data_IF_305146833083
#
_entry.id   IF_305146833083
#
_cell.length_a   1.000
_cell.length_b   1.000
_cell.length_c   1.000
_cell.angle_alpha   90.00
_cell.angle_beta   90.00
_cell.angle_gamma   90.00
#
_symmetry.space_group_name_H-M   'P 1'
#
loop_
_entity.id
_entity.type
_entity.pdbx_description
1 polymer ?
#
# COMPACT_ATOMS: atom_id res chain seq x y z
N UNK A 1 -1.33 -5.21 -17.86
CA UNK A 1 -2.49 -4.06 -17.53
C UNK A 1 -1.73 -2.77 -16.67
N UNK A 2 -2.83 -1.14 -16.76
CA UNK A 2 -2.60 -0.40 -16.02
C UNK A 2 -4.25 -0.20 -15.22
N UNK A 3 -4.03 -0.25 -14.00
CA UNK A 3 -5.39 -0.26 -12.96
C UNK A 3 -4.77 1.27 -11.98
N UNK A 4 -5.42 2.22 -12.36
CA UNK A 4 -5.78 3.37 -11.96
C UNK A 4 -6.72 3.55 -10.61
N UNK A 5 -6.30 3.44 -9.40
CA UNK A 5 -7.37 3.35 -8.09
C UNK A 5 -7.65 4.61 -7.85
N UNK A 6 -6.94 5.78 -8.24
CA UNK A 6 -7.10 7.67 -7.64
C UNK A 6 -6.77 7.26 -6.25
N UNK A 7 -7.36 7.85 -5.68
CA UNK A 7 -7.11 8.03 -4.07
C UNK A 7 -7.73 6.75 -3.66
N UNK A 8 -7.45 6.07 -2.53
CA UNK A 8 -7.25 4.93 -1.94
C UNK A 8 -6.63 4.88 -1.05
N UNK A 9 -7.47 3.89 0.11
CA UNK A 9 -6.47 3.94 1.52
C UNK A 9 -5.53 2.56 1.10
N UNK A 10 -4.71 2.55 2.13
CA UNK A 10 -3.54 2.33 1.86
C UNK A 10 -3.95 0.24 2.34
N UNK A 11 -4.43 0.15 3.32
CA UNK A 11 -4.79 -1.32 3.35
C UNK A 11 -5.36 -1.68 2.29
N UNK A 12 -6.43 -1.31 2.32
CA UNK A 12 -7.42 -1.76 0.70
C UNK A 12 -6.17 -2.13 -0.49
N UNK A 13 -5.74 -0.82 -1.18
CA UNK A 13 -4.57 -1.70 -2.05
C UNK A 13 -3.63 -2.18 -1.55
N UNK A 14 -3.20 -2.41 -0.54
CA UNK A 14 -2.50 -3.70 -0.40
C UNK A 14 -3.14 -4.87 -0.76
N UNK A 15 -4.29 -4.94 -0.07
CA UNK A 15 -5.25 -6.76 -0.19
C UNK A 15 -5.33 -6.34 -1.96
N UNK A 16 -5.75 -5.56 -2.37
CA UNK A 16 -5.41 -5.77 -3.59
C UNK A 16 -4.29 -6.41 -4.25
N UNK A 17 -3.34 -5.97 -4.20
CA UNK A 17 -1.98 -6.31 -4.26
C UNK A 17 -1.63 -7.58 -4.21
N UNK A 18 -1.69 -7.97 -2.52
CA UNK A 18 -1.76 -9.85 -2.79
C UNK A 18 -2.61 -10.31 -3.11
N UNK A 19 -4.21 -10.17 -3.29
CA UNK A 19 -4.14 -10.65 -3.95
C UNK A 19 -4.00 -11.13 -5.79
N UNK A 20 -3.51 -9.46 -6.47
CA UNK A 20 -3.01 -9.90 -7.97
C UNK A 20 -2.05 -10.74 -7.45
N UNK A 21 -0.85 -10.66 -7.05
CA UNK A 21 0.22 -11.18 -6.95
C UNK A 21 0.01 -12.76 -6.77
N UNK A 22 -1.25 -13.13 -6.27
CA UNK A 22 -1.79 -14.50 -6.87
C UNK A 22 -2.45 -14.90 -7.72
N UNK A 23 -2.32 -13.53 -8.38
CA UNK A 23 -3.35 -14.26 -9.99
C UNK A 23 -2.15 -13.90 -11.07
N UNK A 24 -1.67 -13.15 -10.94
CA UNK A 24 0.09 -13.03 -11.64
C UNK A 24 0.44 -14.58 -11.66
N UNK A 25 0.98 -14.69 -10.43
CA UNK A 25 2.00 -15.91 -10.17
C UNK A 25 0.77 -17.45 -10.88
N UNK A 26 -0.49 -17.37 -10.73
CA UNK A 26 -1.35 -18.54 -11.46
C UNK A 26 -1.49 -18.45 -12.94
N UNK A 27 -0.95 -17.34 -13.59
CA UNK A 27 -1.34 -16.90 -14.67
C UNK A 27 -2.39 -16.88 -15.22
N UNK A 28 -3.24 -16.26 -14.35
CA UNK A 28 -4.72 -16.12 -14.32
C UNK A 28 -4.97 -14.65 -15.03
N UNK A 29 -3.98 -13.76 -14.65
CA UNK A 29 -3.75 -12.30 -15.56
C UNK A 29 -2.55 -12.29 -15.57
N UNK A 30 -2.28 -11.45 -16.61
CA UNK A 30 -0.75 -10.99 -16.95
C UNK A 30 -0.09 -9.95 -15.78
N UNK A 31 1.32 -9.51 -16.10
CA UNK A 31 1.73 -8.39 -15.38
C UNK A 31 0.67 -6.89 -15.15
N UNK A 32 0.80 -6.69 -14.03
CA UNK A 32 -0.31 -5.39 -13.90
C UNK A 32 0.68 -4.13 -13.12
N UNK A 33 0.56 -3.02 -13.72
CA UNK A 33 0.67 -1.72 -12.69
C UNK A 33 -0.62 -1.21 -11.92
N UNK A 34 -0.19 -1.08 -11.11
CA UNK A 34 -1.05 -0.48 -10.15
C UNK A 34 -0.62 1.26 -9.49
N UNK A 35 -1.55 2.31 -10.49
CA UNK A 35 -1.52 3.82 -9.84
C UNK A 35 -2.06 4.00 -8.81
N UNK A 36 -1.99 4.42 -7.41
CA UNK A 36 -2.59 5.01 -6.48
C UNK A 36 -2.08 6.36 -5.79
N UNK A 37 -2.81 6.92 -5.48
CA UNK A 37 -2.56 8.15 -4.38
C UNK A 37 -3.45 7.66 -2.80
N UNK A 38 -2.51 7.80 -1.45
CA UNK A 38 -3.49 7.34 -0.47
C UNK A 38 -3.17 8.99 0.19
N UNK A 39 -4.58 8.75 1.55
CA UNK A 39 -4.24 9.51 2.73
C UNK A 39 -2.64 9.44 3.01
N UNK A 40 -2.79 10.65 4.30
CA UNK A 40 -1.49 10.66 4.83
C UNK A 40 -1.05 9.41 5.46
N UNK A 41 -0.33 8.30 5.41
CA UNK A 41 0.09 7.31 5.84
C UNK A 41 1.69 6.95 5.84
N UNK A 42 1.74 6.68 7.41
CA UNK A 42 3.54 6.24 7.54
C UNK A 42 3.41 4.75 7.63
N UNK A 43 4.03 4.48 6.18
CA UNK A 43 4.46 2.39 6.35
C UNK A 43 6.05 2.11 6.80
N UNK A 44 6.32 1.14 7.26
CA UNK A 44 7.50 0.98 7.90
C UNK A 44 8.07 -0.46 6.94
N UNK A 45 8.74 -0.94 6.62
CA UNK A 45 9.42 -1.53 5.55
C UNK A 45 9.90 -3.12 6.58
N UNK A 46 10.43 -3.84 5.82
CA UNK A 46 11.11 -4.75 6.82
C UNK A 46 12.63 -4.61 7.84
N UNK A 47 13.00 -3.62 7.84
CA UNK A 47 14.31 -2.95 8.20
C UNK A 47 13.99 -1.92 9.32
N UNK A 48 12.52 -1.26 9.03
CA UNK A 48 12.27 -0.27 9.62
C UNK A 48 11.86 -0.22 10.79
N UNK A 49 11.95 0.60 11.81
CA UNK A 49 12.06 1.02 13.07
C UNK A 49 11.33 1.76 13.98
N UNK A 50 10.40 1.62 14.85
CA UNK A 50 9.55 2.26 15.30
C UNK A 50 10.65 3.41 15.80
N UNK A 51 11.53 3.80 15.88
CA UNK A 51 12.24 4.82 16.86
C UNK A 51 12.33 5.73 15.39
N UNK A 52 12.32 5.07 13.86
CA UNK A 52 12.38 5.80 12.86
C UNK A 52 11.12 6.66 12.66
N UNK A 53 10.16 6.54 13.52
CA UNK A 53 8.80 7.49 13.60
C UNK A 53 8.97 8.68 14.59
N UNK A 54 9.42 10.03 14.08
CA UNK A 54 9.90 10.93 14.89
C UNK A 54 8.09 11.52 14.98
N UNK A 55 7.09 11.06 14.90
CA UNK A 55 5.57 11.86 14.89
C UNK A 55 5.26 11.24 15.77
N UNK A 56 4.50 12.62 17.16
CA UNK A 56 4.45 11.99 18.30
C UNK A 56 3.03 11.28 18.05
N UNK A 57 2.19 10.56 19.04
CA UNK A 57 1.18 9.93 19.23
C UNK A 57 -0.34 10.69 18.63
N UNK A 58 -0.22 12.27 19.00
CA UNK A 58 -0.77 13.43 18.64
C UNK A 58 -1.09 13.26 17.21
N UNK A 59 0.38 13.75 16.66
CA UNK A 59 0.33 13.86 15.01
C UNK A 59 -0.09 12.44 14.40
N UNK A 60 -0.02 11.28 15.00
CA UNK A 60 -0.49 9.90 14.60
C UNK A 60 -2.02 9.78 14.61
N UNK A 61 -3.04 10.39 15.32
CA UNK A 61 -4.30 10.10 15.36
C UNK A 61 -5.45 10.92 14.52
N UNK A 62 -4.75 12.16 13.77
CA UNK A 62 -5.23 12.85 12.97
C UNK A 62 -5.29 12.51 11.44
N UNK A 63 -4.66 11.01 10.98
CA UNK A 63 -4.19 10.92 9.94
C UNK A 63 -5.14 9.94 9.00
#
# INVERSE_FOLDING_TARGET
MILDLGLVDYEESYALQKELVGKVRSGQIEDSVIIAEHRAVFTIGRTGKKENLLAGEEALRDA
#
